data_IF_182206768030
#
_entry.id   IF_182206768030
#
_cell.length_a   1.000
_cell.length_b   1.000
_cell.length_c   1.000
_cell.angle_alpha   90.00
_cell.angle_beta   90.00
_cell.angle_gamma   90.00
#
_symmetry.space_group_name_H-M   'P 1'
#
loop_
_entity.id
_entity.type
_entity.pdbx_description
1 polymer ?
#
# COMPACT_ATOMS: atom_id res chain seq x y z
N UNK A 1 5.32 -8.20 -2.91
CA UNK A 1 4.92 -8.56 -1.28
C UNK A 1 5.90 -9.97 -1.14
N UNK A 2 5.57 -10.90 -1.52
CA UNK A 2 6.08 -12.00 -0.98
C UNK A 2 7.98 -11.93 -0.43
N UNK A 3 8.66 -11.11 -1.31
CA UNK A 3 10.13 -10.93 -0.92
C UNK A 3 9.81 -10.42 0.57
N UNK A 4 9.40 -9.53 0.51
CA UNK A 4 9.84 -8.80 2.62
C UNK A 4 9.28 -10.43 3.19
N UNK A 5 8.76 -11.32 2.75
CA UNK A 5 8.32 -12.33 3.77
C UNK A 5 9.35 -13.36 3.57
N UNK A 6 10.39 -13.50 2.67
CA UNK A 6 11.35 -14.27 2.34
C UNK A 6 12.52 -13.63 3.09
N UNK A 7 12.87 -12.19 2.82
CA UNK A 7 13.57 -11.92 3.79
C UNK A 7 13.61 -11.95 5.31
N UNK A 8 12.19 -11.80 5.39
CA UNK A 8 12.32 -11.74 7.28
C UNK A 8 12.47 -13.52 7.98
N UNK A 9 12.32 -14.45 6.96
CA UNK A 9 12.17 -15.29 7.14
C UNK A 9 14.27 -15.62 7.30
N UNK A 10 14.62 -15.02 6.33
CA UNK A 10 16.14 -15.21 6.23
C UNK A 10 16.97 -14.48 7.44
N UNK A 11 16.30 -13.47 7.83
CA UNK A 11 16.64 -12.83 9.00
C UNK A 11 16.47 -13.42 10.12
N UNK A 12 15.37 -14.27 10.07
CA UNK A 12 15.11 -15.06 11.42
C UNK A 12 16.15 -16.19 11.51
N UNK A 13 16.33 -16.93 10.87
CA UNK A 13 17.33 -17.79 10.51
C UNK A 13 18.63 -17.43 10.57
N UNK A 14 18.78 -16.34 10.21
CA UNK A 14 20.40 -15.70 10.52
C UNK A 14 20.23 -15.53 12.35
N UNK A 15 19.47 -14.73 12.83
CA UNK A 15 18.65 -14.79 14.33
C UNK A 15 19.09 -16.03 15.24
N UNK A 16 18.48 -17.28 14.78
CA UNK A 16 18.62 -18.43 15.26
C UNK A 16 19.92 -18.89 14.90
N UNK A 17 20.47 -18.90 13.97
CA UNK A 17 22.07 -19.01 13.80
C UNK A 17 23.01 -18.44 15.11
N UNK A 18 23.12 -17.23 15.05
CA UNK A 18 24.12 -16.29 16.04
C UNK A 18 23.13 -16.75 17.62
N UNK A 19 22.06 -16.92 17.99
CA UNK A 19 21.75 -17.85 18.98
C UNK A 19 22.94 -18.61 19.67
N UNK A 20 22.85 -19.47 18.35
CA UNK A 20 23.79 -21.04 18.58
C UNK A 20 24.99 -20.72 19.03
N UNK A 21 25.36 -19.63 17.84
CA UNK A 21 26.94 -18.83 18.69
C UNK A 21 27.27 -18.38 19.82
N UNK A 22 26.59 -18.00 20.86
CA UNK A 22 26.04 -17.31 21.93
C UNK A 22 26.35 -15.53 21.53
N UNK A 23 26.32 -15.41 20.62
CA UNK A 23 26.36 -14.06 19.69
C UNK A 23 24.93 -12.93 19.99
N UNK A 24 24.50 -12.60 21.25
CA UNK A 24 23.11 -12.33 21.48
C UNK A 24 23.00 -11.15 20.85
N UNK A 25 23.57 -10.09 20.72
CA UNK A 25 23.17 -8.45 20.34
C UNK A 25 22.87 -8.96 18.84
N UNK A 26 23.30 -9.69 17.87
CA UNK A 26 23.55 -9.94 16.58
C UNK A 26 21.80 -10.88 16.21
N UNK A 27 21.82 -11.50 17.24
CA UNK A 27 20.68 -12.46 17.23
C UNK A 27 19.58 -11.99 17.75
N UNK A 28 19.59 -10.66 18.49
CA UNK A 28 18.31 -10.05 18.85
C UNK A 28 18.31 -8.68 17.48
N UNK A 29 19.35 -8.05 17.13
CA UNK A 29 18.98 -7.07 15.89
C UNK A 29 18.07 -8.29 14.50
N UNK A 30 18.66 -9.42 14.02
CA UNK A 30 18.12 -10.08 13.53
C UNK A 30 16.15 -10.77 13.44
N UNK A 31 16.19 -10.73 15.19
CA UNK A 31 14.71 -10.59 15.35
C UNK A 31 14.02 -9.56 15.28
N UNK A 32 14.71 -8.19 15.51
CA UNK A 32 13.84 -7.03 15.73
C UNK A 32 13.50 -6.94 13.90
N UNK A 33 14.81 -6.80 12.93
CA UNK A 33 14.31 -6.93 11.48
C UNK A 33 13.20 -8.10 10.84
N UNK A 34 13.32 -8.78 11.39
CA UNK A 34 12.34 -10.11 10.86
C UNK A 34 10.83 -9.64 11.33
N UNK A 35 10.79 -9.07 12.68
CA UNK A 35 9.37 -8.87 13.44
C UNK A 35 9.06 -7.53 12.61
N UNK A 36 9.80 -6.54 12.56
CA UNK A 36 9.44 -5.45 11.58
C UNK A 36 9.14 -5.37 10.19
N UNK A 37 9.87 -6.51 9.53
CA UNK A 37 9.20 -7.12 8.07
C UNK A 37 7.61 -7.60 7.67
N UNK A 38 8.10 -8.55 9.00
CA UNK A 38 6.66 -8.93 9.26
C UNK A 38 5.66 -7.82 9.38
N UNK A 39 5.55 -7.40 10.32
CA UNK A 39 4.48 -6.32 10.57
C UNK A 39 4.19 -5.57 9.31
N UNK A 40 5.29 -4.71 8.28
CA UNK A 40 4.94 -4.37 7.19
C UNK A 40 4.54 -5.32 6.04
N UNK A 41 4.72 -6.59 5.92
CA UNK A 41 4.43 -7.67 4.85
C UNK A 41 2.67 -7.37 5.27
N UNK A 42 1.93 -7.77 6.58
CA UNK A 42 0.77 -7.56 7.12
C UNK A 42 0.14 -6.50 6.30
N UNK A 43 0.99 -5.37 7.00
CA UNK A 43 0.16 -4.22 7.01
C UNK A 43 -0.11 -3.94 5.08
N UNK A 44 1.09 -4.19 4.25
CA UNK A 44 1.16 -4.34 3.24
C UNK A 44 0.08 -4.99 1.89
N UNK A 45 0.06 -6.35 2.86
CA UNK A 45 -1.27 -7.21 2.46
C UNK A 45 -2.55 -6.94 3.07
N UNK A 46 -3.13 -6.34 4.03
CA UNK A 46 -4.06 -5.80 3.88
C UNK A 46 -4.81 -4.23 3.35
N UNK A 47 -3.41 -3.58 2.89
CA UNK A 47 -3.97 -2.56 1.87
C UNK A 47 -4.29 -3.14 0.65
N UNK A 48 -3.40 -4.08 0.16
CA UNK A 48 -3.85 -5.06 -1.21
C UNK A 48 -5.02 -6.21 -1.25
N UNK A 49 -5.40 -6.20 -0.14
CA UNK A 49 -6.39 -7.36 -0.18
C UNK A 49 -7.75 -6.15 0.19
N UNK A 50 -8.00 -4.97 0.66
CA UNK A 50 -8.93 -4.08 0.34
C UNK A 50 -9.52 -3.09 -0.74
N UNK A 51 -8.32 -3.23 -1.89
CA UNK A 51 -8.35 -2.51 -2.96
C UNK A 51 -8.88 -3.78 -4.15
N UNK A 52 -7.95 -5.20 -3.78
CA UNK A 52 -8.93 -5.89 -4.48
C UNK A 52 -10.48 -6.23 -4.26
N UNK A 53 -10.67 -6.35 -2.97
CA UNK A 53 -11.81 -6.18 -2.45
C UNK A 53 -12.80 -5.11 -3.46
N UNK A 54 -12.06 -3.96 -2.98
CA UNK A 54 -12.81 -2.86 -3.69
C UNK A 54 -13.24 -2.82 -5.09
N UNK A 55 -12.18 -3.13 -5.79
CA UNK A 55 -12.01 -3.49 -7.47
C UNK A 55 -13.07 -4.73 -7.71
N UNK A 56 -13.46 -5.78 -7.12
CA UNK A 56 -13.77 -6.78 -7.37
C UNK A 56 -15.66 -6.25 -7.34
N UNK A 57 -15.82 -5.64 -6.31
CA UNK A 57 -17.35 -5.06 -6.10
C UNK A 57 -17.77 -3.94 -6.95
N UNK A 58 -16.72 -3.05 -7.73
CA UNK A 58 -16.66 -2.18 -8.50
C UNK A 58 -16.81 -2.98 -10.11
N UNK A 59 -16.37 -3.62 -9.95
CA UNK A 59 -16.38 -4.65 -11.62
C UNK A 59 -17.83 -5.19 -11.21
N UNK A 60 -18.30 -5.82 -10.19
CA UNK A 60 -19.91 -6.30 -10.48
C UNK A 60 -20.82 -5.46 -10.49
N UNK A 61 -20.43 -4.05 -10.35
CA UNK A 61 -21.40 -3.11 -9.53
C UNK A 61 -21.24 -1.89 -10.76
N UNK A 62 -20.45 -2.16 -12.34
CA UNK A 62 -19.74 -1.45 -13.40
C UNK A 62 -20.87 -0.64 -14.66
N UNK A 63 -22.02 -1.72 -14.57
CA UNK A 63 -23.21 -1.71 -15.71
C UNK A 63 -24.15 -0.69 -14.79
N UNK A 64 -24.31 -0.83 -13.26
CA UNK A 64 -25.43 0.30 -12.99
C UNK A 64 -25.06 1.73 -12.86
N UNK A 65 -23.32 1.88 -12.42
CA UNK A 65 -23.05 3.01 -12.48
C UNK A 65 -22.89 3.38 -13.71
N UNK A 66 -22.56 3.15 -14.89
CA UNK A 66 -22.76 3.63 -16.09
C UNK A 66 -23.97 3.82 -16.86
N UNK A 67 -25.10 3.26 -16.21
CA UNK A 67 -26.05 3.10 -16.95
C UNK A 67 -27.06 4.31 -16.47
N UNK A 68 -26.73 4.33 -15.19
CA UNK A 68 -27.55 5.58 -14.52
C UNK A 68 -26.63 6.29 -13.46
N UNK A 69 -25.35 7.57 -13.95
CA UNK A 69 -24.33 8.18 -13.56
C UNK A 69 -24.96 8.88 -12.35
N UNK A 70 -26.57 8.89 -12.26
CA UNK A 70 -26.94 9.39 -10.78
C UNK A 70 -27.02 8.84 -9.56
N UNK A 71 -27.27 7.76 -9.97
CA UNK A 71 -27.95 6.69 -8.86
C UNK A 71 -26.20 6.23 -8.12
N UNK A 72 -26.32 6.60 -6.93
CA UNK A 72 -25.38 6.36 -6.11
C UNK A 72 -25.88 5.29 -5.33
N UNK A 73 -24.40 3.99 -5.49
CA UNK A 73 -24.26 2.61 -4.96
C UNK A 73 -23.54 2.69 -3.77
N UNK A 74 -24.01 2.73 -2.46
CA UNK A 74 -23.49 2.57 -1.50
C UNK A 74 -22.29 1.70 -1.07
N UNK A 75 -21.15 1.72 -1.14
CA UNK A 75 -20.00 0.81 -0.20
C UNK A 75 -19.42 1.31 1.14
N UNK A 76 -19.88 0.07 1.66
CA UNK A 76 -19.28 0.20 3.35
C UNK A 76 -19.82 1.61 3.98
N UNK A 77 -21.01 1.73 3.81
CA UNK A 77 -21.80 3.41 4.24
C UNK A 77 -21.33 4.39 2.94
N UNK A 78 -20.50 4.49 2.51
CA UNK A 78 -20.50 5.69 1.63
C UNK A 78 -21.01 5.49 0.09
N UNK A 79 -21.48 6.54 -0.08
CA UNK A 79 -22.51 6.71 -1.76
C UNK A 79 -21.39 6.71 -2.52
N UNK A 80 -21.11 5.74 -3.82
CA UNK A 80 -20.44 5.70 -4.70
C UNK A 80 -21.00 5.84 -5.68
N UNK A 81 -20.62 7.07 -6.88
CA UNK A 81 -21.14 7.36 -8.04
C UNK A 81 -19.66 7.36 -9.31
N UNK A 82 -20.41 7.53 -10.75
CA UNK A 82 -19.31 7.25 -11.61
C UNK A 82 -18.61 8.45 -11.80
N UNK A 83 -18.83 9.59 -11.21
CA UNK A 83 -18.10 11.06 -11.18
C UNK A 83 -17.50 10.98 -9.40
N UNK A 84 -17.39 9.98 -8.44
CA UNK A 84 -16.84 10.22 -7.24
C UNK A 84 -15.24 10.29 -7.46
N UNK A 85 -14.80 11.35 -7.13
CA UNK A 85 -12.90 10.99 -6.60
C UNK A 85 -12.56 10.25 -5.92
N UNK A 86 -11.97 8.84 -5.88
CA UNK A 86 -11.12 8.65 -4.99
C UNK A 86 -9.94 8.80 -4.78
N UNK A 87 -9.34 8.97 -3.77
CA UNK A 87 -7.39 8.96 -3.56
C UNK A 87 -6.71 8.34 -3.17
N UNK A 88 -5.81 7.90 -3.46
CA UNK A 88 -4.81 7.11 -3.14
C UNK A 88 -3.54 7.93 -2.44
N UNK A 89 -3.03 6.95 -1.35
CA UNK A 89 -1.86 7.71 -1.09
C UNK A 89 -0.65 6.64 -1.24
N UNK A 90 0.83 7.33 -2.25
CA UNK A 90 1.67 6.30 -2.54
C UNK A 90 2.70 6.08 -1.51
N UNK A 91 2.87 5.19 -1.11
CA UNK A 91 3.83 4.39 -0.07
C UNK A 91 5.38 4.15 -0.97
N UNK A 92 6.47 4.45 0.27
CA UNK A 92 7.74 3.56 -0.61
C UNK A 92 8.59 2.83 0.61
N UNK A 93 8.86 1.45 0.32
CA UNK A 93 8.88 0.68 1.24
C UNK A 93 10.49 0.06 0.45
N UNK A 94 11.56 0.39 1.03
CA UNK A 94 13.01 0.08 0.36
C UNK A 94 13.85 -0.97 1.88
N UNK A 95 14.36 -1.37 1.23
CA UNK A 95 15.35 -2.55 1.45
C UNK A 95 16.53 -3.34 0.71
N UNK A 96 18.32 -2.68 1.05
CA UNK A 96 19.39 -2.75 0.60
C UNK A 96 19.29 -2.28 -0.64
N UNK A 97 18.79 -3.35 -1.87
CA UNK A 97 18.86 -2.88 -3.37
C UNK A 97 17.28 -2.87 -4.02
N UNK A 98 15.88 -3.37 -3.00
CA UNK A 98 14.83 -3.08 -3.72
C UNK A 98 14.22 -2.22 -3.44
N UNK A 99 13.36 -1.32 -3.88
CA UNK A 99 12.47 -0.16 -3.39
C UNK A 99 11.23 -1.09 -4.32
N UNK A 100 9.87 -0.59 -3.56
CA UNK A 100 8.76 -1.01 -3.73
C UNK A 100 7.95 0.05 -3.33
N UNK A 101 7.13 0.78 -4.81
CA UNK A 101 5.97 1.62 -4.54
C UNK A 101 4.89 1.34 -4.37
N UNK A 102 3.93 1.18 -3.19
CA UNK A 102 3.13 0.52 -3.14
C UNK A 102 1.75 2.01 -2.99
N UNK A 103 0.31 1.53 -3.17
CA UNK A 103 -0.64 2.34 -3.16
C UNK A 103 -1.19 2.18 -2.08
N UNK A 104 -1.86 2.90 -1.38
CA UNK A 104 -3.08 2.65 -0.05
C UNK A 104 -4.05 2.62 -0.67
N UNK A 105 -5.36 1.58 0.38
CA UNK A 105 -6.39 1.43 -0.16
C UNK A 105 -6.70 3.28 -0.60
N UNK A 106 -8.20 2.74 -1.28
CA UNK A 106 -8.91 3.66 -1.95
C UNK A 106 -9.70 4.76 -0.76
N UNK A 107 -9.45 5.82 -0.76
CA UNK A 107 -10.29 7.13 0.20
C UNK A 107 -10.89 7.90 -0.54
N UNK A 108 -11.99 8.17 -0.01
CA UNK A 108 -13.51 8.74 -0.29
C UNK A 108 -13.22 10.19 0.41
N UNK A 109 -13.55 11.20 -0.08
CA UNK A 109 -13.67 12.65 0.55
C UNK A 109 -14.24 12.98 1.51
N UNK A 110 -15.35 12.12 1.86
CA UNK A 110 -15.58 11.72 3.61
C UNK A 110 -15.04 11.00 4.72
N UNK A 111 -14.10 10.51 4.19
CA UNK A 111 -13.67 9.51 4.84
C UNK A 111 -13.21 10.11 6.01
N UNK A 112 -13.60 9.99 7.55
CA UNK A 112 -12.84 10.39 8.52
C UNK A 112 -11.48 9.35 9.22
N UNK A 113 -11.24 8.63 8.12
CA UNK A 113 -9.97 7.58 7.99
C UNK A 113 -8.73 8.15 7.57
N UNK A 114 -9.06 9.31 6.49
CA UNK A 114 -8.23 10.19 5.82
C UNK A 114 -6.50 9.99 6.41
N UNK A 115 -6.99 10.96 7.54
CA UNK A 115 -5.66 11.72 7.51
C UNK A 115 -4.92 10.50 9.00
N UNK A 116 -5.55 9.41 9.59
CA UNK A 116 -4.69 8.53 10.00
C UNK A 116 -4.00 7.97 9.00
N UNK A 117 -4.73 7.25 7.37
CA UNK A 117 -3.94 6.41 6.77
C UNK A 117 -2.54 7.57 6.29
N UNK A 118 -3.15 8.83 6.09
CA UNK A 118 -2.32 9.44 5.32
C UNK A 118 -0.91 10.08 6.41
N UNK A 119 -1.13 9.96 7.47
CA UNK A 119 -0.21 10.00 8.53
C UNK A 119 0.88 8.81 8.28
N UNK A 120 0.03 7.38 8.76
CA UNK A 120 0.61 6.49 8.92
C UNK A 120 1.48 6.46 7.37
N UNK A 121 1.17 6.25 5.87
CA UNK A 121 1.33 6.08 4.65
C UNK A 121 2.93 6.90 4.92
N UNK A 122 3.23 8.37 5.28
CA UNK A 122 4.35 9.46 5.40
C UNK A 122 5.52 8.85 6.90
N UNK A 123 4.63 8.40 7.73
CA UNK A 123 5.93 7.75 8.51
C UNK A 123 6.18 6.40 8.09
N UNK A 124 6.10 5.41 7.25
CA UNK A 124 6.46 4.18 6.25
C UNK A 124 7.67 4.74 5.34
N UNK A 125 6.73 5.67 4.55
CA UNK A 125 7.84 6.43 3.78
C UNK A 125 9.24 7.03 3.76
N UNK A 126 8.70 7.64 5.13
CA UNK A 126 9.95 7.96 5.62
C UNK A 126 10.96 7.64 6.51
N UNK A 127 10.73 6.36 7.00
CA UNK A 127 10.98 5.41 7.69
C UNK A 127 11.75 4.24 7.03
N UNK A 128 10.77 3.75 5.84
CA UNK A 128 11.84 2.81 5.60
C UNK A 128 11.75 3.42 3.92
N UNK A 129 11.45 4.21 3.60
CA UNK A 129 11.97 4.74 1.80
C UNK A 129 13.53 4.79 1.60
N UNK A 130 14.42 5.06 2.83
CA UNK A 130 15.89 5.08 2.68
C UNK A 130 16.94 3.95 2.45
N UNK A 131 16.10 2.62 3.12
CA UNK A 131 17.49 1.92 2.98
C UNK A 131 17.61 1.18 1.65
N UNK A 132 17.27 1.94 0.47
CA UNK A 132 17.77 1.08 -1.12
C UNK A 132 19.25 2.60 -1.34
N UNK A 133 20.06 1.76 -1.66
CA UNK A 133 20.89 1.91 -2.58
C UNK A 133 21.42 1.96 -3.70
N UNK A 134 21.29 3.34 -4.86
CA UNK A 134 20.62 4.33 -4.60
C UNK A 134 19.28 4.66 -4.81
N UNK A 135 18.19 4.41 -5.67
CA UNK A 135 17.24 4.12 -6.18
C UNK A 135 15.97 5.19 -4.75
N UNK A 136 16.42 4.65 -3.53
CA UNK A 136 15.09 5.02 -2.82
C UNK A 136 15.51 6.12 -1.54
N UNK A 137 16.34 6.96 -1.92
CA UNK A 137 15.97 8.27 -1.11
C UNK A 137 15.15 9.06 -2.66
N UNK A 138 15.71 8.66 -4.09
CA UNK A 138 14.89 9.28 -4.96
C UNK A 138 13.26 8.94 -5.25
N UNK A 139 13.07 7.28 -4.87
CA UNK A 139 11.05 7.15 -5.01
C UNK A 139 10.77 7.93 -3.62
N UNK A 140 11.42 7.79 -2.23
CA UNK A 140 10.89 8.71 -1.11
C UNK A 140 10.80 10.03 -1.23
N UNK A 141 12.02 10.83 -2.07
CA UNK A 141 11.32 12.56 -2.20
C UNK A 141 10.00 12.03 -3.00
N UNK A 142 10.19 11.45 -4.58
CA UNK A 142 8.81 11.82 -5.24
C UNK A 142 8.02 11.16 -4.49
N UNK A 143 7.80 10.49 -3.76
CA UNK A 143 6.50 9.55 -2.85
C UNK A 143 5.98 10.74 -2.23
N UNK A 144 7.04 11.58 -1.37
CA UNK A 144 6.07 12.26 -0.44
C UNK A 144 5.91 13.18 -1.00
N UNK A 145 6.78 14.15 -2.36
CA UNK A 145 5.71 15.12 -3.11
C UNK A 145 4.41 14.98 -3.35
N UNK A 146 4.34 13.41 -4.07
CA UNK A 146 2.91 13.25 -4.35
C UNK A 146 2.38 13.16 -3.59
N UNK A 147 2.47 12.93 -2.20
CA UNK A 147 1.78 12.97 -1.08
C UNK A 147 1.41 14.67 -0.17
N UNK A 148 2.47 15.67 -0.72
CA UNK A 148 2.30 16.93 -0.68
C UNK A 148 1.30 17.12 -1.55
N UNK A 149 1.08 17.09 -2.35
CA UNK A 149 0.28 17.25 -3.46
C UNK A 149 -1.21 16.84 -3.36
N UNK A 150 -1.32 15.96 -2.51
CA UNK A 150 -3.05 15.52 -1.86
C UNK A 150 -3.14 14.13 -2.46
N UNK A 151 -1.88 13.03 -2.76
CA UNK A 151 -1.99 12.02 -3.28
C UNK A 151 -3.28 12.08 -4.91
N UNK A 152 -2.88 10.75 -5.05
CA UNK A 152 -3.51 10.16 -6.29
C UNK A 152 -4.87 10.43 -6.35
N UNK A 153 -5.61 10.94 -7.29
CA UNK A 153 -6.72 11.10 -7.54
C UNK A 153 -7.31 10.57 -8.82
N UNK A 154 -8.51 9.86 -8.65
CA UNK A 154 -9.16 9.07 -9.52
C UNK A 154 -10.56 9.51 -9.49
N UNK A 155 -10.94 8.98 -10.75
CA UNK A 155 -12.20 9.28 -11.11
C UNK A 155 -13.01 7.83 -10.84
N UNK A 156 -13.85 7.23 -10.15
CA UNK A 156 -14.30 5.88 -10.56
C UNK A 156 -14.74 5.32 -11.90
N UNK A 157 -15.24 5.89 -12.69
CA UNK A 157 -15.48 6.45 -14.16
C UNK A 157 -13.81 6.26 -14.72
N UNK A 158 -13.14 6.59 -14.73
CA UNK A 158 -11.93 6.67 -15.17
C UNK A 158 -11.00 4.42 -14.64
N UNK A 159 -11.35 4.53 -13.95
CA UNK A 159 -11.09 3.05 -12.87
C UNK A 159 -11.58 1.79 -13.66
N UNK A 160 -12.80 2.02 -13.82
CA UNK A 160 -13.92 1.01 -14.37
C UNK A 160 -13.52 0.99 -16.08
N UNK A 161 -12.69 1.74 -16.50
CA UNK A 161 -12.08 2.15 -17.75
C UNK A 161 -11.16 0.99 -17.55
N UNK A 162 -10.42 1.20 -16.86
CA UNK A 162 -8.88 0.75 -17.21
C UNK A 162 -8.83 -0.65 -16.10
N UNK A 163 -9.99 -0.98 -15.68
CA UNK A 163 -10.53 -2.24 -15.33
C UNK A 163 -10.90 -3.05 -16.48
N UNK A 164 -11.70 -2.67 -17.57
CA UNK A 164 -12.52 -2.88 -18.47
C UNK A 164 -11.08 -3.31 -19.69
N UNK A 165 -10.11 -2.42 -20.02
CA UNK A 165 -9.32 -2.89 -20.95
C UNK A 165 -8.58 -4.02 -20.26
N UNK A 166 -8.39 -4.20 -19.30
CA UNK A 166 -7.41 -5.31 -18.54
C UNK A 166 -6.30 -4.44 -18.21
N UNK A 167 -5.86 -2.85 -18.04
CA UNK A 167 -4.60 -3.06 -17.62
C UNK A 167 -3.92 -3.00 -16.02
N UNK A 168 -5.41 -3.18 -14.99
CA UNK A 168 -4.98 -3.63 -13.71
C UNK A 168 -6.19 -4.64 -13.14
N UNK A 169 -6.21 -5.85 -13.94
CA UNK A 169 -6.40 -6.78 -13.64
C UNK A 169 -5.92 -7.44 -12.24
N UNK A 170 -6.46 -7.52 -11.21
CA UNK A 170 -6.30 -8.45 -9.90
C UNK A 170 -5.29 -9.00 -10.07
#
# INVERSE_FOLDING_TARGET
MFLMLIVAILFLAGAIYNFSLGVYSEALAGVAIAFLLTVLFFFSREQESRIEEFLIWLLEHKDKLKTNRLNAITWQGVPIRYDTVVTQYPFCTSFLIVSFKQSSRFFFQSSSDRSRVRLATVLVTLIFGWWGLPLGPFYTLQTLVEHLRGGNKRLIGDIIIELESGANKP
#
